data_IF_017146024945
#
_entry.id   IF_017146024945
#
_cell.length_a   1.000
_cell.length_b   1.000
_cell.length_c   1.000
_cell.angle_alpha   90.00
_cell.angle_beta   90.00
_cell.angle_gamma   90.00
#
_symmetry.space_group_name_H-M   'P 1'
#
loop_
_entity.id
_entity.type
_entity.pdbx_description
1 polymer ?
#
# COMPACT_ATOMS: atom_id res chain seq x y z
N UNK A 1 0.55 -31.19 16.11
CA UNK A 1 -0.28 -30.62 14.48
C UNK A 1 0.28 -28.91 14.52
N UNK A 2 1.60 -28.84 14.07
CA UNK A 2 1.94 -27.09 13.74
C UNK A 2 1.46 -27.03 12.92
N UNK A 3 -0.32 -26.16 12.65
CA UNK A 3 -0.34 -25.32 11.48
C UNK A 3 0.35 -24.72 10.99
N UNK A 4 1.12 -24.62 10.17
CA UNK A 4 2.22 -23.72 8.99
C UNK A 4 1.38 -22.67 8.96
N UNK A 5 0.66 -21.64 9.11
CA UNK A 5 -0.23 -20.75 8.98
C UNK A 5 0.44 -20.49 7.39
N UNK A 6 -0.15 -20.22 6.10
CA UNK A 6 -0.10 -19.94 5.17
C UNK A 6 0.03 -18.65 4.78
N UNK A 7 0.67 -18.32 4.48
CA UNK A 7 0.85 -16.20 4.26
C UNK A 7 0.10 -16.20 2.85
N UNK A 8 -1.08 -15.13 2.85
CA UNK A 8 -1.99 -15.46 2.05
C UNK A 8 -1.44 -13.56 1.70
N UNK A 9 -1.68 -13.84 -0.43
CA UNK A 9 -1.19 -13.11 -1.24
C UNK A 9 -1.86 -12.00 -1.36
N UNK A 10 -1.86 -10.52 -0.72
CA UNK A 10 -2.65 -9.66 -1.19
C UNK A 10 -2.13 -8.21 -1.89
N UNK A 11 -3.38 -6.79 -2.62
CA UNK A 11 -2.45 -6.66 -3.12
C UNK A 11 -3.48 -4.86 -2.79
N UNK A 12 -2.59 -3.82 -2.47
CA UNK A 12 -2.89 -2.89 -1.70
C UNK A 12 -2.54 -1.46 -3.06
N UNK A 13 -3.50 -0.67 -3.07
CA UNK A 13 -3.74 0.47 -3.66
C UNK A 13 -3.77 1.91 -3.11
N UNK A 14 -2.16 2.39 -2.93
CA UNK A 14 -1.96 4.25 -2.60
C UNK A 14 -2.51 4.92 -3.72
N UNK A 15 -3.51 5.56 -3.73
CA UNK A 15 -4.23 6.43 -4.84
C UNK A 15 -3.80 7.90 -4.39
N UNK A 16 -2.87 8.50 -4.68
CA UNK A 16 -2.63 10.39 -4.78
C UNK A 16 -3.61 10.84 -5.98
N UNK A 17 -4.01 11.50 -5.48
CA UNK A 17 -4.89 12.38 -6.87
C UNK A 17 -3.95 13.95 -6.42
N UNK A 18 -3.95 15.07 -7.66
CA UNK A 18 -3.58 16.57 -7.21
C UNK A 18 -4.64 16.39 -6.95
N UNK A 19 -4.59 18.10 -5.78
CA UNK A 19 -5.47 18.86 -5.38
C UNK A 19 -5.39 19.79 -5.34
N UNK A 20 -6.31 20.63 -6.32
CA UNK A 20 -6.11 22.33 -6.70
C UNK A 20 -7.40 22.84 -5.84
N UNK A 21 -7.13 23.79 -4.68
CA UNK A 21 -7.85 24.22 -3.89
C UNK A 21 -8.43 25.36 -5.10
N UNK A 22 -9.85 25.61 -5.70
CA UNK A 22 -10.15 26.50 -6.24
C UNK A 22 -10.55 27.75 -5.19
N UNK A 23 -9.81 28.98 -5.50
CA UNK A 23 -9.72 30.34 -5.51
C UNK A 23 -11.14 30.71 -5.94
N UNK A 24 -12.02 31.66 -4.99
CA UNK A 24 -13.21 31.83 -5.30
C UNK A 24 -12.59 33.29 -6.43
N UNK A 25 -13.61 33.05 -7.11
CA UNK A 25 -13.39 34.16 -8.55
C UNK A 25 -12.26 34.25 -9.28
N UNK A 26 -11.35 33.02 -9.46
CA UNK A 26 -10.13 33.31 -10.26
C UNK A 26 -10.53 33.09 -12.10
N UNK A 27 -10.33 33.42 -12.89
CA UNK A 27 -10.77 33.25 -14.35
C UNK A 27 -10.11 31.53 -14.53
N UNK A 28 -10.50 31.18 -15.32
CA UNK A 28 -10.21 29.80 -15.26
C UNK A 28 -8.70 29.53 -16.77
N UNK A 29 -7.75 30.03 -15.68
CA UNK A 29 -6.20 29.58 -16.25
C UNK A 29 -6.29 27.95 -16.04
N UNK A 30 -5.43 27.64 -17.09
CA UNK A 30 -5.03 26.25 -17.00
C UNK A 30 -4.29 26.10 -15.81
N UNK A 31 -4.89 24.84 -15.28
CA UNK A 31 -4.53 24.78 -13.83
C UNK A 31 -3.05 24.30 -13.45
N UNK A 32 -2.58 25.59 -12.87
CA UNK A 32 -1.16 25.24 -12.25
C UNK A 32 -0.79 24.02 -11.67
N UNK A 33 0.12 23.49 -11.73
CA UNK A 33 0.58 21.79 -11.49
C UNK A 33 0.09 22.18 -9.97
N UNK A 34 -0.72 21.18 -9.51
CA UNK A 34 -1.08 20.98 -7.72
C UNK A 34 -0.20 21.20 -7.02
N UNK A 35 -0.56 22.29 -6.28
CA UNK A 35 0.91 22.68 -4.99
C UNK A 35 0.46 21.25 -3.97
N UNK A 36 0.00 20.13 -4.03
CA UNK A 36 -0.55 19.03 -3.13
C UNK A 36 -1.23 18.26 -3.96
N UNK A 37 -1.39 16.94 -2.85
CA UNK A 37 -2.00 15.99 -3.48
C UNK A 37 -2.82 15.40 -1.93
N UNK A 38 -3.46 14.57 -2.12
CA UNK A 38 -4.60 13.96 -1.50
C UNK A 38 -4.36 12.27 -1.46
N UNK A 39 -4.96 11.36 -0.67
CA UNK A 39 -4.88 9.91 -0.73
C UNK A 39 -6.00 9.69 -0.12
N UNK A 40 -6.56 8.65 -0.95
CA UNK A 40 -7.79 7.87 -0.99
C UNK A 40 -8.09 7.16 0.53
N UNK A 41 -8.31 7.24 1.43
CA UNK A 41 -8.52 6.20 2.41
C UNK A 41 -10.16 5.69 2.53
N UNK A 42 -10.60 4.64 2.66
CA UNK A 42 -12.16 4.11 2.87
C UNK A 42 -11.43 3.52 4.35
N UNK A 43 -13.22 3.66 4.50
CA UNK A 43 -13.39 3.53 5.70
C UNK A 43 -13.61 1.51 5.71
N UNK A 44 -13.37 0.85 6.74
CA UNK A 44 -13.91 -0.55 6.83
C UNK A 44 -15.13 -0.47 7.95
N UNK A 45 -16.41 -1.28 7.76
CA UNK A 45 -17.14 -1.54 8.17
C UNK A 45 -16.94 -2.01 9.71
N UNK A 46 -17.38 -1.29 10.62
CA UNK A 46 -17.70 -2.10 11.90
C UNK A 46 -17.61 -3.22 12.13
N UNK A 47 -18.50 -3.63 11.16
CA UNK A 47 -18.94 -5.18 11.64
C UNK A 47 -18.00 -6.26 10.89
N UNK A 48 -17.24 -5.46 9.87
CA UNK A 48 -15.92 -6.52 9.23
C UNK A 48 -15.15 -7.55 10.54
N UNK A 49 -14.64 -8.96 10.40
CA UNK A 49 -13.77 -9.58 11.40
C UNK A 49 -12.60 -9.29 11.49
N UNK A 50 -11.54 -8.59 10.27
CA UNK A 50 -10.99 -7.94 10.19
C UNK A 50 -10.28 -6.66 10.38
N UNK A 51 -9.85 -5.50 11.74
CA UNK A 51 -9.20 -4.51 11.59
C UNK A 51 -10.86 -3.67 11.33
N UNK A 52 -11.70 -4.02 12.11
CA UNK A 52 -13.00 -3.27 12.26
C UNK A 52 -12.78 -1.80 12.82
N UNK A 53 -13.98 -0.93 11.38
CA UNK A 53 -13.60 1.17 11.45
C UNK A 53 -12.51 1.18 11.43
N UNK A 54 -11.64 0.35 10.89
CA UNK A 54 -10.29 1.29 10.25
C UNK A 54 -9.99 2.12 8.98
N UNK A 55 -9.00 2.94 9.38
CA UNK A 55 -9.28 3.44 7.67
C UNK A 55 -7.95 3.31 6.94
N UNK A 56 -8.12 2.62 5.46
CA UNK A 56 -6.86 1.81 4.94
C UNK A 56 -6.92 2.58 3.39
N UNK A 57 -6.17 2.14 2.85
CA UNK A 57 -6.11 2.37 1.42
C UNK A 57 -6.82 1.13 1.02
N UNK A 58 -7.50 1.62 -0.20
CA UNK A 58 -7.99 0.33 -1.01
C UNK A 58 -7.39 -0.83 -1.38
N UNK A 59 -7.78 -2.28 -0.96
CA UNK A 59 -6.68 -3.37 -1.53
C UNK A 59 -7.65 -4.40 -0.58
N UNK A 60 -6.49 -5.76 -0.55
CA UNK A 60 -7.61 -6.99 -0.22
C UNK A 60 -6.70 -8.35 -0.69
N UNK A 61 -7.47 -9.38 -0.52
CA UNK A 61 -6.53 -10.76 -1.26
C UNK A 61 -6.50 -11.20 -2.47
N UNK A 62 -5.66 -11.59 -3.04
CA UNK A 62 -5.75 -12.02 -4.20
C UNK A 62 -7.00 -13.07 -4.77
N UNK A 63 -7.41 -13.40 -5.44
CA UNK A 63 -8.16 -13.73 -6.04
C UNK A 63 -7.87 -14.84 -7.32
N UNK A 64 -8.69 -16.15 -7.19
CA UNK A 64 -8.00 -17.03 -8.02
C UNK A 64 -8.40 -16.37 -9.53
N UNK A 65 -9.25 -15.36 -9.86
CA UNK A 65 -9.51 -14.83 -11.06
C UNK A 65 -8.98 -13.97 -11.41
N UNK A 66 -8.54 -13.30 -10.28
CA UNK A 66 -6.98 -11.98 -10.86
C UNK A 66 -5.66 -12.96 -11.57
N UNK A 67 -5.56 -14.35 -11.05
CA UNK A 67 -4.34 -15.25 -11.91
C UNK A 67 -5.20 -15.47 -13.08
N UNK A 68 -6.08 -15.75 -13.79
CA UNK A 68 -6.26 -16.23 -14.78
C UNK A 68 -5.68 -15.47 -16.30
N UNK A 69 -5.59 -17.00 -17.14
CA UNK A 69 -4.99 -16.59 -17.95
C UNK A 69 -5.74 -16.32 -19.07
N UNK A 70 -6.88 -15.65 -19.16
CA UNK A 70 -7.87 -14.79 -19.69
C UNK A 70 -7.32 -13.63 -19.94
N UNK A 71 -6.64 -13.48 -19.04
CA UNK A 71 -5.98 -12.14 -18.78
C UNK A 71 -4.74 -11.25 -20.31
N UNK A 72 -4.61 -12.91 -20.12
CA UNK A 72 -3.44 -12.46 -21.56
C UNK A 72 -3.93 -12.19 -22.76
N UNK A 73 -4.91 -13.05 -22.96
CA UNK A 73 -5.83 -12.58 -24.18
C UNK A 73 -6.44 -11.11 -24.21
N UNK A 74 -6.42 -10.04 -23.14
CA UNK A 74 -7.07 -9.39 -22.82
C UNK A 74 -5.94 -8.34 -22.87
N UNK A 75 -4.68 -8.42 -22.41
CA UNK A 75 -3.96 -7.41 -22.59
C UNK A 75 -3.33 -7.17 -23.95
N UNK A 76 -3.04 -8.62 -24.28
CA UNK A 76 -2.07 -9.04 -25.88
C UNK A 76 -2.16 -7.96 -27.13
N UNK A 77 -3.54 -7.28 -27.14
CA UNK A 77 -3.45 -6.29 -28.18
C UNK A 77 -2.96 -5.06 -27.87
N UNK A 78 -2.35 -4.73 -26.68
CA UNK A 78 -2.10 -3.77 -26.04
C UNK A 78 -0.05 -3.91 -26.27
N UNK A 79 -0.23 -4.91 -25.41
CA UNK A 79 1.83 -5.24 -25.93
C UNK A 79 1.49 -6.80 -25.64
N UNK A 80 2.65 -7.04 -25.95
CA UNK A 80 3.18 -8.79 -26.23
C UNK A 80 3.60 -9.42 -24.39
N UNK A 81 2.44 -10.73 -24.64
CA UNK A 81 2.56 -11.54 -23.28
C UNK A 81 4.39 -11.84 -22.92
N UNK A 82 4.78 -11.82 -21.96
CA UNK A 82 3.51 -12.28 -20.45
C UNK A 82 3.67 -10.92 -19.85
N UNK A 83 4.23 -10.04 -20.12
CA UNK A 83 4.25 -8.86 -19.00
C UNK A 83 4.03 -7.50 -19.58
N UNK A 84 3.14 -7.38 -21.33
CA UNK A 84 2.64 -6.43 -21.62
C UNK A 84 3.43 -5.27 -21.07
N UNK A 85 4.26 -5.20 -21.86
CA UNK A 85 5.47 -3.82 -21.57
C UNK A 85 5.83 -3.39 -20.12
N UNK A 86 5.72 -4.00 -19.15
CA UNK A 86 6.13 -3.80 -18.11
C UNK A 86 7.08 -4.15 -17.67
N UNK A 87 8.08 -3.44 -17.56
CA UNK A 87 9.39 -3.55 -16.84
C UNK A 87 9.59 -5.26 -16.04
N UNK A 88 10.54 -5.87 -16.28
CA UNK A 88 10.75 -6.61 -15.08
C UNK A 88 10.50 -6.67 -13.56
N UNK A 89 10.18 -6.89 -12.94
CA UNK A 89 10.12 -6.72 -11.28
C UNK A 89 11.68 -6.14 -10.69
N UNK A 90 12.32 -5.62 -10.36
CA UNK A 90 13.69 -5.57 -9.54
C UNK A 90 13.91 -7.60 -8.46
N UNK A 91 15.05 -7.82 -8.62
CA UNK A 91 14.87 -8.90 -7.68
C UNK A 91 14.81 -8.39 -5.92
N UNK A 92 13.79 -9.08 -5.65
CA UNK A 92 13.10 -8.60 -4.20
C UNK A 92 14.50 -8.30 -2.96
N UNK A 93 14.44 -7.34 -2.54
CA UNK A 93 16.01 -7.04 -1.80
C UNK A 93 15.27 -7.20 -0.15
N UNK A 94 15.26 -8.04 -0.06
CA UNK A 94 14.65 -8.85 1.69
C UNK A 94 16.03 -9.70 1.61
N UNK A 95 15.68 -9.25 3.24
CA UNK A 95 16.42 -11.13 3.84
C UNK A 95 15.74 -11.87 3.96
N UNK A 96 14.15 -11.91 3.75
CA UNK A 96 13.21 -13.06 4.04
C UNK A 96 13.03 -13.40 2.56
N UNK A 97 13.18 -14.93 2.55
CA UNK A 97 13.03 -15.57 1.29
C UNK A 97 11.66 -15.17 1.05
N UNK A 98 11.45 -15.49 -0.41
CA UNK A 98 9.97 -15.12 -1.15
C UNK A 98 9.27 -16.60 -1.16
N UNK A 99 8.46 -16.43 -0.04
CA UNK A 99 7.67 -17.65 0.50
C UNK A 99 6.87 -17.86 -0.89
N UNK A 100 6.95 -19.34 -1.35
CA UNK A 100 6.17 -19.67 -2.07
C UNK A 100 5.02 -20.24 -2.02
N UNK A 101 4.80 -19.74 -3.11
CA UNK A 101 2.90 -19.25 -2.92
C UNK A 101 1.92 -20.38 -2.76
N UNK A 102 1.37 -20.76 -1.49
CA UNK A 102 0.65 -21.26 -0.62
C UNK A 102 -0.33 -21.77 -1.64
N UNK A 103 -0.27 -22.88 -2.60
CA UNK A 103 -1.32 -23.59 -3.44
C UNK A 103 -0.90 -25.08 -3.09
N UNK A 104 -1.86 -25.79 -3.57
CA UNK A 104 -1.38 -27.42 -3.53
C UNK A 104 -0.39 -28.01 -4.81
N UNK A 105 -0.54 -27.36 -5.59
CA UNK A 105 0.58 -27.57 -7.04
C UNK A 105 1.83 -26.63 -7.07
N UNK A 106 2.51 -26.60 -6.41
CA UNK A 106 3.47 -25.86 -6.29
C UNK A 106 4.82 -26.46 -6.83
N UNK A 107 4.58 -27.98 -7.79
CA UNK A 107 5.41 -28.24 -8.86
C UNK A 107 5.49 -26.95 -10.02
N UNK A 108 6.53 -26.48 -9.34
CA UNK A 108 7.56 -25.16 -10.65
C UNK A 108 7.33 -26.06 -11.81
N UNK A 109 6.88 -26.40 -12.92
CA UNK A 109 6.60 -26.38 -14.45
C UNK A 109 6.26 -24.50 -14.53
N UNK A 110 7.28 -23.95 -15.02
CA UNK A 110 6.89 -22.71 -15.64
C UNK A 110 5.89 -22.75 -16.61
N UNK A 111 4.98 -22.87 -16.41
CA UNK A 111 3.41 -22.41 -17.17
C UNK A 111 3.98 -21.05 -17.88
N UNK A 112 3.42 -21.43 -18.85
CA UNK A 112 3.49 -19.82 -19.25
C UNK A 112 1.82 -19.01 -19.15
N UNK A 113 1.98 -18.73 -17.88
CA UNK A 113 0.31 -18.34 -17.26
C UNK A 113 1.14 -17.23 -17.19
N UNK A 114 0.07 -16.20 -16.79
CA UNK A 114 0.25 -14.96 -16.31
C UNK A 114 1.31 -14.55 -15.17
N UNK A 115 2.30 -13.54 -14.64
CA UNK A 115 3.13 -13.20 -14.10
C UNK A 115 2.57 -12.97 -12.80
N UNK A 116 2.90 -12.85 -11.91
CA UNK A 116 2.33 -12.60 -10.31
C UNK A 116 2.26 -11.44 -10.03
N UNK A 117 3.05 -10.61 -10.27
CA UNK A 117 3.20 -9.07 -10.58
C UNK A 117 2.11 -8.45 -11.00
N UNK A 118 1.72 -9.18 -12.15
CA UNK A 118 0.26 -8.88 -12.88
C UNK A 118 -0.91 -8.62 -12.31
N UNK A 119 -0.66 -10.43 -11.66
CA UNK A 119 -1.66 -10.81 -11.32
C UNK A 119 -2.15 -9.84 -9.84
N UNK A 120 -1.04 -9.22 -9.15
CA UNK A 120 -0.96 -8.59 -8.12
C UNK A 120 -1.76 -7.18 -8.18
N UNK A 121 -1.07 -6.55 -9.95
CA UNK A 121 -1.83 -5.30 -10.25
C UNK A 121 -3.37 -5.45 -10.34
N UNK A 122 -4.04 -6.45 -11.05
CA UNK A 122 -5.27 -6.86 -11.63
C UNK A 122 -5.88 -6.73 -10.27
N UNK A 123 -5.20 -7.22 -9.32
CA UNK A 123 -6.03 -7.45 -7.88
C UNK A 123 -6.11 -6.20 -7.19
N UNK A 124 -5.28 -5.26 -6.91
CA UNK A 124 -5.19 -3.67 -6.81
C UNK A 124 -5.83 -3.10 -7.19
N UNK A 125 -6.40 -3.36 -8.93
CA UNK A 125 -7.62 -2.31 -9.57
C UNK A 125 -9.01 -2.87 -9.19
N UNK A 126 -9.09 -4.08 -9.03
CA UNK A 126 -10.34 -4.94 -8.84
C UNK A 126 -10.47 -4.69 -7.83
N UNK A 127 -9.64 -4.39 -6.86
CA UNK A 127 -10.32 -3.98 -5.10
C UNK A 127 -10.39 -2.42 -5.12
N UNK A 128 -10.09 -1.84 -5.96
CA UNK A 128 -10.20 -0.29 -6.34
C UNK A 128 -11.38 -0.30 -6.81
N UNK A 129 -12.05 -1.03 -7.86
CA UNK A 129 -13.16 -1.09 -8.55
C UNK A 129 -14.35 -1.34 -6.98
N UNK A 130 -14.31 -2.10 -6.41
CA UNK A 130 -15.07 -2.15 -4.77
C UNK A 130 -15.19 -1.18 -4.23
N UNK A 131 -14.08 0.03 -4.58
CA UNK A 131 -14.20 1.42 -4.12
C UNK A 131 -15.29 2.52 -4.79
N UNK A 132 -15.26 1.90 -6.39
CA UNK A 132 -16.35 2.55 -6.68
C UNK A 132 -15.65 3.35 -7.87
N UNK A 133 -14.68 3.06 -8.29
CA UNK A 133 -13.50 3.76 -9.30
C UNK A 133 -12.62 2.53 -10.02
N UNK A 134 -12.87 3.04 -11.27
CA UNK A 134 -12.18 2.45 -12.57
C UNK A 134 -11.12 3.19 -12.87
N UNK A 135 -9.79 1.91 -12.83
CA UNK A 135 -8.53 2.77 -13.64
C UNK A 135 -8.64 1.65 -14.88
N UNK A 136 -8.96 2.44 -16.48
CA UNK A 136 -8.86 1.91 -17.32
C UNK A 136 -8.23 2.66 -17.67
N UNK A 137 -7.74 1.84 -19.29
CA UNK A 137 -6.63 2.37 -20.32
C UNK A 137 -7.89 1.99 -21.94
N UNK A 138 -7.63 2.96 -22.47
CA UNK A 138 -8.61 2.86 -23.96
C UNK A 138 -7.62 2.26 -24.81
N UNK A 139 -8.02 0.86 -24.67
CA UNK A 139 -7.50 0.48 -25.46
C UNK A 139 -7.05 1.11 -26.95
N UNK A 140 -7.69 1.91 -27.59
CA UNK A 140 -7.17 2.61 -28.84
C UNK A 140 -7.52 3.96 -28.43
N UNK A 141 -6.41 4.88 -29.01
CA UNK A 141 -6.86 6.10 -29.24
C UNK A 141 -7.99 6.41 -28.84
N UNK A 142 -8.66 7.34 -28.25
CA UNK A 142 -10.08 7.70 -28.26
C UNK A 142 -10.24 9.00 -29.87
N UNK A 143 -11.21 8.25 -30.78
CA UNK A 143 -11.68 8.54 -32.08
C UNK A 143 -11.83 9.90 -31.75
N UNK A 144 -12.39 10.84 -32.69
CA UNK A 144 -12.94 11.90 -32.43
C UNK A 144 -14.30 11.89 -32.53
N UNK A 145 -15.34 12.54 -31.53
CA UNK A 145 -16.63 11.60 -31.12
C UNK A 145 -17.68 12.01 -32.26
N UNK A 146 -17.99 11.26 -33.07
CA UNK A 146 -19.26 11.33 -33.72
C UNK A 146 -20.34 10.07 -33.59
N UNK A 147 -20.62 9.81 -32.47
CA UNK A 147 -21.18 8.69 -32.38
C UNK A 147 -22.72 9.05 -30.88
N UNK A 148 -23.87 8.58 -31.06
CA UNK A 148 -24.48 8.85 -30.09
C UNK A 148 -24.46 7.24 -28.95
N UNK A 149 -24.40 8.25 -27.62
CA UNK A 149 -24.31 7.89 -26.30
C UNK A 149 -24.80 6.23 -26.43
N UNK A 150 -26.00 5.85 -26.33
CA UNK A 150 -26.74 4.66 -25.99
C UNK A 150 -25.97 3.13 -26.43
N UNK A 151 -25.14 3.00 -27.44
CA UNK A 151 -24.72 1.46 -27.85
C UNK A 151 -23.46 1.56 -27.90
N UNK A 152 -22.80 1.65 -26.54
CA UNK A 152 -21.33 1.48 -26.37
C UNK A 152 -21.22 0.81 -24.93
N UNK A 153 -22.07 -0.19 -24.75
CA UNK A 153 -21.25 -1.14 -23.22
C UNK A 153 -20.23 -1.96 -23.57
N UNK A 154 -19.70 -1.78 -24.70
CA UNK A 154 -18.50 -2.70 -24.95
C UNK A 154 -17.48 -1.71 -24.67
N UNK A 155 -17.01 -1.11 -23.31
CA UNK A 155 -15.80 -0.24 -23.70
C UNK A 155 -14.52 -1.06 -24.07
N UNK A 156 -13.91 -0.26 -25.37
CA UNK A 156 -12.90 -1.05 -25.85
C UNK A 156 -11.34 -0.96 -24.79
N UNK A 157 -11.70 -0.65 -23.47
CA UNK A 157 -10.71 -0.59 -22.64
C UNK A 157 -10.37 -1.73 -21.71
N UNK A 158 -9.18 -1.57 -21.14
CA UNK A 158 -8.32 -2.60 -20.42
C UNK A 158 -8.26 -2.01 -18.64
N UNK A 159 -7.99 -2.63 -17.64
CA UNK A 159 -7.48 -2.32 -16.45
C UNK A 159 -6.43 -1.63 -16.67
N UNK A 160 -5.95 -0.53 -15.97
CA UNK A 160 -4.73 0.26 -16.23
C UNK A 160 -3.70 -0.08 -15.56
N UNK A 161 -3.26 -1.70 -15.72
CA UNK A 161 -2.21 -1.81 -14.71
C UNK A 161 -0.63 -0.74 -14.71
N UNK A 162 -0.66 -0.65 -15.94
CA UNK A 162 0.84 0.65 -16.21
C UNK A 162 0.70 1.61 -15.44
N UNK A 163 -0.62 2.14 -15.20
CA UNK A 163 -0.75 3.56 -14.19
C UNK A 163 -0.23 3.14 -12.55
N UNK A 164 0.48 1.76 -12.48
CA UNK A 164 0.77 1.08 -11.39
C UNK A 164 1.95 1.30 -11.09
N UNK A 165 2.64 2.17 -10.25
CA UNK A 165 3.94 2.05 -9.24
C UNK A 165 4.28 1.07 -8.25
N UNK A 166 5.57 0.06 -8.57
CA UNK A 166 5.72 -0.51 -6.95
C UNK A 166 6.29 0.14 -6.06
N UNK A 167 5.87 0.02 -4.51
CA UNK A 167 5.74 1.54 -3.81
C UNK A 167 6.33 0.57 -3.09
N UNK A 168 5.82 -0.64 -2.07
CA UNK A 168 6.63 -1.24 -0.53
C UNK A 168 5.91 -2.71 -0.54
N UNK A 169 6.34 -3.79 -0.03
CA UNK A 169 6.06 -4.70 0.34
C UNK A 169 5.70 -5.01 1.86
N UNK A 170 4.49 -5.21 2.66
CA UNK A 170 4.63 -5.44 4.14
C UNK A 170 3.92 -7.13 4.27
N UNK A 171 4.66 -7.85 5.13
CA UNK A 171 4.51 -9.02 5.52
C UNK A 171 3.73 -8.73 7.18
N UNK A 172 2.98 -9.39 7.68
CA UNK A 172 2.03 -9.26 8.58
C UNK A 172 3.05 -9.96 9.60
N UNK A 173 3.44 -9.27 10.96
CA UNK A 173 4.76 -9.93 11.55
C UNK A 173 3.66 -10.93 12.49
N UNK A 174 3.83 -11.38 13.65
CA UNK A 174 3.84 -12.71 14.50
C UNK A 174 1.86 -12.52 14.82
N UNK A 175 1.48 -13.66 13.65
CA UNK A 175 -0.15 -13.55 14.18
C UNK A 175 -0.69 -14.96 14.26
N UNK A 176 -1.79 -15.23 15.77
CA UNK A 176 -2.14 -16.56 15.44
C UNK A 176 -3.71 -16.86 14.36
N UNK A 177 -3.86 -15.85 14.01
CA UNK A 177 -5.16 -15.80 13.05
C UNK A 177 -4.69 -15.53 11.53
N UNK A 178 -4.60 -14.80 10.79
CA UNK A 178 -4.16 -14.43 9.51
C UNK A 178 -2.81 -14.01 9.54
N UNK A 179 -2.52 -13.92 8.76
CA UNK A 179 -0.79 -13.48 7.73
C UNK A 179 -1.15 -13.38 6.72
N UNK A 180 -0.57 -11.88 6.02
CA UNK A 180 -0.90 -11.14 4.45
C UNK A 180 0.70 -11.00 4.27
N UNK A 181 0.81 -11.03 2.84
CA UNK A 181 1.93 -11.03 2.39
C UNK A 181 1.82 -9.79 1.21
N UNK A 182 1.60 -8.49 1.43
CA UNK A 182 0.78 -7.38 0.84
C UNK A 182 2.05 -6.89 -0.15
N UNK A 183 1.41 -6.71 -1.26
CA UNK A 183 2.38 -5.38 -1.79
C UNK A 183 1.73 -4.57 -2.44
N UNK A 184 2.02 -3.25 -2.02
CA UNK A 184 1.42 -1.79 -2.04
C UNK A 184 1.77 -1.18 -3.46
N UNK A 185 1.19 -0.98 -3.59
CA UNK A 185 1.17 -0.04 -5.66
C UNK A 185 0.92 1.37 -5.26
N UNK A 186 1.68 2.04 -6.07
CA UNK A 186 1.09 3.80 -5.89
C UNK A 186 0.86 3.92 -7.42
N UNK A 187 -0.52 5.01 -7.52
CA UNK A 187 -1.14 5.24 -8.69
C UNK A 187 -1.02 6.80 -8.22
N UNK A 188 -0.85 7.43 -9.18
CA UNK A 188 -0.81 9.07 -9.29
C UNK A 188 -2.01 9.82 -10.57
N UNK A 189 -3.26 10.23 -9.60
CA UNK A 189 -4.08 10.93 -10.93
C UNK A 189 -3.82 12.19 -11.02
N UNK A 190 -3.79 13.07 -12.22
CA UNK A 190 -4.23 14.36 -11.91
C UNK A 190 -5.27 14.95 -11.24
N UNK A 191 -6.43 14.35 -11.30
CA UNK A 191 -7.09 15.04 -10.56
C UNK A 191 -8.08 13.67 -9.62
N UNK A 192 -8.51 14.31 -8.64
CA UNK A 192 -9.46 13.28 -7.67
C UNK A 192 -10.86 12.27 -8.85
N UNK A 193 -10.86 11.07 -8.78
CA UNK A 193 -12.20 10.49 -9.01
C UNK A 193 -12.97 10.48 -8.02
N UNK A 194 -14.63 11.01 -8.70
CA UNK A 194 -15.39 10.68 -7.41
C UNK A 194 -15.46 9.00 -6.99
N UNK A 195 -16.05 8.91 -5.81
CA UNK A 195 -15.55 7.52 -5.15
C UNK A 195 -17.02 7.02 -4.53
N UNK A 196 -17.47 6.17 -4.69
CA UNK A 196 -18.85 5.87 -4.43
C UNK A 196 -18.22 4.09 -3.78
N UNK A 197 -18.43 4.43 -2.19
CA UNK A 197 -18.22 3.07 -1.14
C UNK A 197 -19.29 1.99 -1.83
N UNK A 198 -18.87 0.70 -1.63
CA UNK A 198 -19.78 -0.62 -1.59
C UNK A 198 -19.94 -0.86 -0.42
N UNK A 199 -21.20 0.02 0.44
CA UNK A 199 -21.36 -0.76 1.49
C UNK A 199 -21.82 -2.25 1.31
N UNK A 200 -22.23 -2.90 0.56
CA UNK A 200 -22.40 -4.14 0.84
C UNK A 200 -21.35 -5.36 0.90
N UNK A 201 -20.41 -4.66 0.21
CA UNK A 201 -18.83 -5.48 0.39
C UNK A 201 -18.12 -4.59 1.53
N UNK A 202 -18.97 -4.03 2.80
CA UNK A 202 -18.52 -4.10 3.34
C UNK A 202 -17.78 -2.63 4.26
N UNK A 203 -17.19 -1.42 3.02
CA UNK A 203 -17.03 -0.51 2.85
C UNK A 203 -18.21 1.02 3.42
N UNK A 204 -17.79 1.86 4.43
CA UNK A 204 -18.98 2.35 5.04
C UNK A 204 -18.27 4.10 5.27
N UNK A 205 -17.99 3.95 4.53
CA UNK A 205 -17.01 5.70 3.62
C UNK A 205 -15.87 6.00 3.27
N UNK A 206 -15.79 7.15 2.68
CA UNK A 206 -14.45 7.48 2.02
C UNK A 206 -13.62 8.71 2.33
N UNK A 207 -12.52 9.14 2.61
CA UNK A 207 -12.40 10.38 2.25
C UNK A 207 -10.95 10.46 1.78
N UNK A 208 -10.86 11.98 1.41
CA UNK A 208 -9.81 12.35 0.83
C UNK A 208 -9.16 12.91 1.46
N UNK A 209 -7.53 12.56 1.89
CA UNK A 209 -6.78 13.46 2.93
C UNK A 209 -5.34 13.57 2.37
N UNK A 210 -4.89 14.30 2.47
CA UNK A 210 -3.44 14.95 2.95
C UNK A 210 -2.82 14.38 3.47
N UNK A 211 -1.64 13.61 3.41
CA UNK A 211 -0.79 13.00 4.36
C UNK A 211 -0.59 13.38 5.71
N UNK A 212 -1.08 14.93 6.06
CA UNK A 212 -0.59 15.75 7.10
C UNK A 212 -2.06 15.34 8.01
N UNK A 213 -3.14 15.87 6.98
CA UNK A 213 -4.34 15.93 7.47
C UNK A 213 -5.00 14.46 8.16
N UNK A 214 -4.54 13.08 7.50
CA UNK A 214 -4.80 11.67 7.65
C UNK A 214 -4.13 11.58 9.00
N UNK A 215 -2.53 12.11 9.28
CA UNK A 215 -1.95 11.84 10.36
C UNK A 215 -2.80 12.86 11.53
N UNK A 216 -2.93 14.07 11.37
CA UNK A 216 -3.61 14.75 12.36
C UNK A 216 -5.16 14.33 13.12
N UNK A 217 -5.63 13.69 11.86
CA UNK A 217 -7.48 12.88 11.98
C UNK A 217 -7.04 11.51 13.13
N UNK A 218 -6.01 10.87 12.76
CA UNK A 218 -5.64 9.75 13.80
C UNK A 218 -5.18 10.39 15.13
N UNK A 219 -4.21 11.27 15.20
CA UNK A 219 -3.80 11.69 16.17
C UNK A 219 -5.28 12.25 17.46
N UNK A 220 -6.04 12.99 16.26
CA UNK A 220 -7.47 13.23 17.23
C UNK A 220 -8.73 12.67 17.10
N UNK A 221 -8.05 11.26 17.46
CA UNK A 221 -8.82 10.08 17.32
C UNK A 221 -10.29 9.57 16.65
N UNK A 222 -10.43 10.76 15.48
CA UNK A 222 -11.17 10.94 14.37
C UNK A 222 -11.29 9.70 13.30
N UNK A 223 -9.76 9.00 13.25
CA UNK A 223 -10.01 7.93 12.98
C UNK A 223 -8.91 6.70 13.25
N UNK A 224 -8.82 5.55 12.73
CA UNK A 224 -7.97 4.55 13.18
C UNK A 224 -7.28 4.15 12.03
N UNK A 225 -5.85 3.97 12.43
CA UNK A 225 -5.02 3.28 10.79
C UNK A 225 -3.97 2.21 11.54
N UNK A 226 -4.20 0.98 11.29
CA UNK A 226 -2.74 0.06 11.30
C UNK A 226 -1.82 0.63 11.38
N UNK A 227 -0.34 -0.37 12.02
CA UNK A 227 1.06 0.80 11.81
C UNK A 227 1.65 0.76 10.40
N UNK A 228 1.30 -0.32 9.20
CA UNK A 228 1.76 -0.06 7.97
C UNK A 228 0.84 0.88 7.36
N UNK A 229 -0.81 1.37 7.27
CA UNK A 229 -0.74 2.86 6.92
C UNK A 229 -0.36 3.72 7.39
N UNK A 230 -0.39 4.04 8.73
CA UNK A 230 0.01 4.80 9.47
C UNK A 230 2.03 5.49 8.69
N UNK A 231 2.74 4.64 8.86
CA UNK A 231 3.93 4.27 8.15
C UNK A 231 4.11 4.64 6.98
N UNK A 232 3.06 4.66 5.79
CA UNK A 232 3.13 4.82 4.72
C UNK A 232 2.43 5.92 4.80
N UNK A 233 1.84 6.47 5.38
CA UNK A 233 1.62 7.88 5.10
C UNK A 233 2.35 8.77 5.57
N UNK A 234 3.33 8.77 6.64
CA UNK A 234 4.35 9.62 7.45
C UNK A 234 5.36 9.23 5.80
N UNK A 235 5.26 8.26 5.25
CA UNK A 235 6.46 7.99 4.40
C UNK A 235 6.20 9.44 3.35
N UNK A 236 4.72 9.54 3.06
CA UNK A 236 4.11 9.99 1.51
C UNK A 236 4.45 11.97 2.06
N UNK A 237 4.71 12.12 3.11
CA UNK A 237 4.61 13.31 3.92
C UNK A 237 6.02 14.13 3.47
N UNK A 238 7.09 13.08 3.03
CA UNK A 238 8.48 14.20 2.00
C UNK A 238 8.22 14.30 0.91
N UNK A 239 7.15 14.04 0.15
CA UNK A 239 6.77 14.33 -1.12
C UNK A 239 5.82 15.55 -0.90
N UNK A 240 6.23 17.10 -1.86
CA UNK A 240 5.72 18.59 -1.21
C UNK A 240 4.23 18.15 -2.53
N UNK A 241 4.34 17.91 -3.42
CA UNK A 241 3.44 17.64 -4.62
C UNK A 241 4.07 16.17 -5.23
N UNK A 242 2.40 16.24 -5.69
CA UNK A 242 2.34 15.36 -6.69
C UNK A 242 3.07 14.85 -8.00
N UNK A 243 3.85 15.79 -8.42
CA UNK A 243 4.40 15.61 -9.50
C UNK A 243 5.91 15.41 -8.93
N UNK A 244 6.46 15.62 -7.80
CA UNK A 244 7.28 15.24 -6.90
C UNK A 244 7.46 13.52 -6.99
N UNK A 245 6.27 13.31 -6.29
CA UNK A 245 5.87 12.14 -5.67
C UNK A 245 5.81 10.92 -7.22
N UNK A 246 5.30 10.95 -8.17
CA UNK A 246 5.11 10.51 -9.56
C UNK A 246 6.61 10.51 -10.19
N UNK A 247 7.51 11.68 -10.08
CA UNK A 247 8.82 11.52 -10.46
C UNK A 247 9.86 10.70 -9.52
N UNK A 248 9.28 10.39 -8.71
CA UNK A 248 10.18 9.52 -7.53
C UNK A 248 9.53 8.36 -8.20
N UNK A 249 8.76 7.91 -8.12
CA UNK A 249 8.00 6.37 -8.39
C UNK A 249 8.78 6.37 -9.92
N UNK A 250 8.96 7.46 -10.86
CA UNK A 250 9.89 7.04 -12.65
C UNK A 250 11.31 6.62 -12.07
N UNK A 251 11.55 7.48 -11.53
CA UNK A 251 13.28 7.43 -11.05
C UNK A 251 13.76 6.16 -10.65
N UNK A 252 12.87 5.54 -9.53
CA UNK A 252 12.94 4.48 -9.01
C UNK A 252 12.34 2.81 -9.09
N UNK A 253 11.86 3.12 -10.88
CA UNK A 253 11.79 1.70 -11.39
C UNK A 253 12.42 0.91 -11.01
N UNK A 254 14.13 0.62 -11.29
CA UNK A 254 15.41 -0.35 -11.29
C UNK A 254 15.85 -0.41 -9.88
N UNK A 255 15.37 0.04 -8.94
CA UNK A 255 15.81 0.19 -7.48
C UNK A 255 15.70 -1.21 -6.49
N UNK A 256 14.04 -1.27 -7.20
CA UNK A 256 13.40 -2.29 -6.71
C UNK A 256 12.97 -1.65 -5.09
N UNK A 257 11.76 -2.41 -4.85
CA UNK A 257 11.27 -2.37 -3.17
C UNK A 257 11.41 -2.83 -2.40
N UNK A 258 11.06 -2.23 -0.84
CA UNK A 258 11.55 -2.53 0.30
C UNK A 258 10.25 -4.03 0.75
N UNK A 259 10.87 -5.22 1.21
CA UNK A 259 9.89 -5.79 1.65
C UNK A 259 10.10 -6.10 3.04
N UNK A 260 9.45 -5.64 3.66
CA UNK A 260 9.15 -5.67 5.72
C UNK A 260 8.58 -6.40 5.88
N UNK A 261 9.42 -7.38 6.91
CA UNK A 261 8.29 -8.15 7.93
C UNK A 261 9.01 -7.44 9.31
N UNK A 262 8.23 -6.80 10.18
CA UNK A 262 8.05 -5.79 11.77
C UNK A 262 8.55 -7.64 12.28
N UNK A 263 9.45 -7.24 13.32
CA UNK A 263 9.18 -8.27 14.58
C UNK A 263 8.71 -6.89 16.06
N UNK A 264 7.66 -7.97 16.50
CA UNK A 264 7.21 -7.19 17.62
C UNK A 264 8.09 -7.65 18.56
N UNK A 265 8.31 -6.35 19.44
CA UNK A 265 8.70 -6.37 20.60
C UNK A 265 7.85 -6.03 21.46
N UNK A 266 7.36 -6.80 22.58
CA UNK A 266 5.99 -6.62 23.74
C UNK A 266 7.09 -5.32 24.99
N UNK A 267 6.52 -4.85 25.37
CA UNK A 267 7.34 -4.36 26.53
C UNK A 267 5.79 -3.92 27.52
N UNK A 268 6.67 -3.76 28.85
CA UNK A 268 5.69 -3.72 30.19
C UNK A 268 4.69 -3.10 29.87
N UNK A 269 4.63 -2.15 29.16
CA UNK A 269 3.58 -0.95 28.66
C UNK A 269 3.35 -0.54 27.98
N UNK A 270 3.77 -1.68 26.50
CA UNK A 270 3.18 -1.06 25.31
C UNK A 270 3.53 -2.00 23.87
N UNK A 271 4.02 -2.08 23.38
CA UNK A 271 4.74 -2.55 21.54
C UNK A 271 5.39 -1.43 21.06
N UNK A 272 6.58 -2.49 20.58
CA UNK A 272 7.63 -1.48 19.76
C UNK A 272 7.32 -2.45 18.27
N UNK A 273 7.39 -1.97 16.72
CA UNK A 273 7.36 -2.55 15.94
C UNK A 273 8.50 -2.29 14.97
N UNK A 274 9.90 -3.62 15.24
CA UNK A 274 10.70 -3.05 14.64
C UNK A 274 11.00 -3.41 13.25
N UNK A 275 11.69 -2.36 12.37
CA UNK A 275 11.95 -2.65 10.77
C UNK A 275 13.22 -3.10 10.87
N UNK A 276 13.90 -3.28 9.68
CA UNK A 276 15.03 -3.77 9.32
C UNK A 276 15.82 -2.42 9.18
N UNK A 277 17.07 -2.88 9.58
CA UNK A 277 18.37 -1.72 10.08
C UNK A 277 18.09 -1.09 11.16
N UNK A 278 16.89 -1.55 12.24
CA UNK A 278 17.17 -1.12 13.42
C UNK A 278 17.79 -2.00 14.55
N UNK A 279 18.96 -1.53 15.48
CA UNK A 279 19.67 -2.54 15.97
C UNK A 279 19.13 -3.71 17.01
N UNK A 280 17.47 -3.48 17.14
CA UNK A 280 17.18 -4.39 17.76
C UNK A 280 16.90 -6.04 16.67
N UNK A 281 16.74 -5.25 15.63
CA UNK A 281 15.93 -6.27 14.04
C UNK A 281 16.84 -7.45 14.07
N UNK A 282 15.78 -8.80 14.62
CA UNK A 282 16.83 -10.32 13.83
C UNK A 282 16.99 -10.43 12.72
N UNK A 283 18.24 -9.94 11.64
CA UNK A 283 18.46 -10.19 10.56
C UNK A 283 18.46 -11.95 10.40
N UNK A 284 17.62 -12.57 10.89
CA UNK A 284 17.71 -14.11 10.94
C UNK A 284 16.75 -14.47 10.01
N UNK A 285 16.54 -15.37 9.10
CA UNK A 285 15.03 -15.52 8.21
C UNK A 285 14.54 -17.05 9.10
N UNK A 286 14.85 -17.37 10.43
CA UNK A 286 14.31 -18.30 10.63
C UNK A 286 13.32 -17.86 12.08
N UNK A 287 13.69 -16.47 12.24
CA UNK A 287 12.45 -15.78 12.65
C UNK A 287 11.29 -15.32 12.27
N UNK A 288 11.16 -16.37 11.68
CA UNK A 288 9.50 -15.68 10.66
C UNK A 288 7.97 -16.05 11.98
N UNK A 289 8.55 -16.59 13.23
CA UNK A 289 7.53 -16.77 14.28
C UNK A 289 7.67 -15.76 15.21
N UNK A 290 8.87 -14.81 15.76
CA UNK A 290 9.29 -14.63 16.57
C UNK A 290 8.19 -13.22 17.56
N UNK A 291 7.92 -13.18 18.62
CA UNK A 291 7.45 -12.14 19.22
C UNK A 291 8.57 -12.65 20.48
N UNK A 292 9.15 -11.00 20.35
CA UNK A 292 9.84 -10.42 21.54
C UNK A 292 9.02 -10.19 22.71
N UNK A 293 9.05 -9.85 24.05
CA UNK A 293 9.29 -9.68 24.82
C UNK A 293 10.81 -9.10 25.77
N UNK A 294 9.97 -8.19 26.60
CA UNK A 294 10.51 -7.63 28.12
C UNK A 294 9.57 -6.79 29.00
N UNK A 295 10.52 -7.16 29.82
CA UNK A 295 10.18 -6.46 31.34
C UNK A 295 10.29 -5.14 31.22
N UNK A 296 11.07 -4.63 30.65
CA UNK A 296 11.44 -3.34 30.82
C UNK A 296 10.45 -2.28 30.02
N UNK A 297 10.32 -0.97 30.32
CA UNK A 297 9.13 -0.29 29.81
C UNK A 297 10.05 0.31 28.59
N UNK A 298 8.59 0.87 27.88
CA UNK A 298 9.36 1.11 26.23
C UNK A 298 10.19 2.64 27.11
N UNK A 299 10.06 3.71 27.60
CA UNK A 299 11.00 4.64 27.83
C UNK A 299 12.26 3.94 27.97
N UNK A 300 12.27 2.72 29.02
CA UNK A 300 13.89 2.50 29.03
C UNK A 300 14.55 1.86 27.54
N UNK A 301 13.95 1.01 26.90
CA UNK A 301 14.09 0.89 25.40
C UNK A 301 14.60 1.99 24.90
N UNK A 302 13.30 3.17 25.04
CA UNK A 302 14.10 4.03 23.76
C UNK A 302 15.11 4.70 24.14
N UNK A 303 15.37 4.69 25.65
CA UNK A 303 16.45 5.70 26.23
C UNK A 303 18.04 4.87 25.83
N UNK A 304 17.98 3.73 26.32
CA UNK A 304 19.33 2.66 25.84
C UNK A 304 19.68 2.93 24.57
N UNK A 305 18.96 2.46 23.46
CA UNK A 305 18.88 2.81 22.04
C UNK A 305 19.95 3.86 21.27
N UNK A 306 20.51 3.33 19.88
CA UNK A 306 20.98 4.89 19.21
C UNK A 306 20.36 4.42 17.81
N UNK A 307 19.76 3.12 17.56
CA UNK A 307 20.09 2.85 15.76
C UNK A 307 18.42 2.71 15.80
N UNK A 308 17.67 3.43 15.49
CA UNK A 308 15.95 3.26 15.17
C UNK A 308 15.70 3.07 13.54
N UNK A 309 14.96 2.18 13.54
CA UNK A 309 13.83 1.89 12.78
C UNK A 309 12.62 1.58 12.86
N UNK A 310 11.63 1.81 14.00
CA UNK A 310 10.90 1.44 14.70
C UNK A 310 9.76 2.45 14.92
N UNK A 311 8.13 2.04 15.03
CA UNK A 311 7.33 2.12 15.43
C UNK A 311 6.96 1.84 16.51
N UNK A 312 6.62 2.70 17.85
CA UNK A 312 6.49 2.57 19.07
C UNK A 312 4.78 2.89 19.23
N UNK A 313 4.25 2.08 19.27
CA UNK A 313 2.89 1.41 19.92
C UNK A 313 2.13 1.54 21.28
N UNK A 314 2.15 2.94 21.88
CA UNK A 314 1.41 2.83 23.23
C UNK A 314 -0.05 2.19 23.63
N UNK A 315 -0.75 2.70 22.53
CA UNK A 315 -2.42 2.19 22.53
C UNK A 315 -2.60 2.57 20.74
N UNK A 316 -4.01 1.89 20.64
CA UNK A 316 -4.73 2.01 19.75
C UNK A 316 -4.25 3.12 18.63
N UNK A 317 -4.38 4.63 19.20
CA UNK A 317 -4.55 5.77 18.88
C UNK A 317 -3.57 6.76 19.09
N UNK A 318 -2.28 6.10 19.57
CA UNK A 318 -1.17 6.98 19.83
C UNK A 318 0.08 5.90 19.72
N UNK A 319 1.06 6.18 18.45
CA UNK A 319 2.28 5.73 17.58
C UNK A 319 2.69 6.78 17.82
N UNK A 320 4.54 6.45 18.03
CA UNK A 320 5.47 7.16 17.32
C UNK A 320 6.20 6.38 16.74
N UNK A 321 6.90 7.25 15.92
CA UNK A 321 8.42 6.69 14.56
C UNK A 321 9.27 7.18 14.95
N UNK A 322 10.37 6.35 14.73
CA UNK A 322 11.81 6.41 15.15
C UNK A 322 12.31 6.32 13.90
N UNK A 323 13.04 6.93 13.47
CA UNK A 323 14.36 6.39 12.46
C UNK A 323 15.53 7.21 12.36
N UNK A 324 16.40 6.62 12.20
CA UNK A 324 17.86 7.28 12.50
C UNK A 324 18.49 6.77 11.81
N UNK A 325 18.06 5.97 10.97
CA UNK A 325 18.72 4.90 9.65
C UNK A 325 18.38 5.83 8.34
N UNK A 326 19.62 5.92 7.52
CA UNK A 326 19.33 5.99 6.43
C UNK A 326 18.22 4.39 5.83
N UNK A 327 17.84 5.55 4.52
CA UNK A 327 17.03 4.35 3.75
C UNK A 327 17.79 3.69 2.33
N UNK A 328 17.79 2.61 2.21
CA UNK A 328 18.31 1.94 1.37
C UNK A 328 17.76 1.54 -0.30
N UNK A 329 18.37 1.94 -1.02
CA UNK A 329 18.33 1.80 -2.68
C UNK A 329 17.49 3.37 -2.79
N UNK A 330 17.65 4.35 -2.60
CA UNK A 330 17.40 5.74 -2.10
C UNK A 330 15.71 5.49 -2.04
N UNK A 331 15.11 4.80 -1.29
CA UNK A 331 13.86 4.79 -0.96
C UNK A 331 13.71 5.93 0.22
N UNK A 332 12.80 6.17 0.63
CA UNK A 332 12.39 7.75 1.31
C UNK A 332 11.57 6.52 2.60
N UNK A 333 12.55 6.91 3.34
CA UNK A 333 11.42 6.64 4.74
C UNK A 333 11.17 7.80 5.43
N UNK A 334 10.05 7.46 6.33
CA UNK A 334 9.19 8.33 6.97
C UNK A 334 10.66 9.94 8.21
N UNK A 335 10.12 10.66 7.89
CA UNK A 335 10.94 11.43 9.31
C UNK A 335 10.42 10.60 10.80
N UNK A 336 10.95 11.23 11.67
CA UNK A 336 10.88 10.89 13.13
C UNK A 336 9.74 11.79 13.31
N UNK A 337 8.97 11.18 14.31
CA UNK A 337 7.63 11.24 14.72
C UNK A 337 7.83 11.24 15.96
N UNK A 338 7.74 12.07 16.80
CA UNK A 338 7.24 11.79 18.76
C UNK A 338 6.15 12.34 18.83
N UNK A 339 5.13 11.40 19.43
CA UNK A 339 4.14 11.92 19.86
C UNK A 339 4.68 13.07 21.88
N UNK A 340 3.58 14.42 21.28
CA UNK A 340 3.74 15.18 23.01
C UNK A 340 3.44 14.26 24.21
N UNK A 341 3.76 14.37 25.10
CA UNK A 341 3.71 13.99 26.10
C UNK A 341 2.22 14.24 26.88
N UNK A 342 1.79 15.18 26.36
CA UNK A 342 0.00 15.54 26.27
C UNK A 342 -0.57 14.70 26.44
N UNK A 343 -0.50 13.49 24.72
CA UNK A 343 -1.13 13.05 24.23
C UNK A 343 -0.97 11.38 24.99
N UNK A 344 -0.06 11.26 25.62
CA UNK A 344 0.39 9.99 25.99
C UNK A 344 -0.52 9.99 27.66
#
# INVERSE_FOLDING_TARGET
RSGSSSWRRAATLVLAAGWAHPSPGAPALPPLPAEGFRLLLLQRSSQQGFMPGAHVFPGGVVDAADCSDEWLRLFAPHHGPPRFGLSSPPPSRSTFPVLPAAGPDTAAEARAGLPDDVAFRICAIRRFEEAGVLLLRPXRPPRPARLPAPVRLHLDCTPDIWALHDWSVWLTPFSPRRRFDTTFFLCCLRDPPPVYPDFERGWWGSQWSSPLEATESFISKEIWMAPPQFYEIRRLENFASLSDLHKFCLDHVLEGVERWMPILLLTADGQISLLPGDELYLEDSNFLENLLSTEKKTEEIMKEGKKFHRLVIYSRHVYSIHVTVQSKYKHVYPKTYVISKSHL
#
